data_IF_611628367146
#
_entry.id   IF_611628367146
#
_cell.length_a   1.000
_cell.length_b   1.000
_cell.length_c   1.000
_cell.angle_alpha   90.00
_cell.angle_beta   90.00
_cell.angle_gamma   90.00
#
_symmetry.space_group_name_H-M   'P 1'
#
loop_
_entity.id
_entity.type
_entity.pdbx_description
1 polymer ?
#
# COMPACT_ATOMS: atom_id res chain seq x y z
N UNK A 1 -18.41 -18.37 -5.18
CA UNK A 1 -17.24 -17.59 -6.00
C UNK A 1 -16.30 -17.46 -4.58
N UNK A 2 -15.07 -18.00 -5.25
CA UNK A 2 -13.71 -17.57 -4.49
C UNK A 2 -13.36 -16.49 -4.60
N UNK A 3 -13.39 -14.91 -3.50
CA UNK A 3 -12.65 -13.46 -3.46
C UNK A 3 -11.27 -13.92 -3.63
N UNK A 4 -10.75 -13.54 -4.90
CA UNK A 4 -9.36 -13.52 -5.28
C UNK A 4 -8.37 -12.33 -5.66
N UNK A 5 -7.79 -11.63 -5.73
CA UNK A 5 -7.18 -10.88 -5.89
C UNK A 5 -6.98 -10.57 -7.42
N UNK A 6 -7.34 -9.89 -8.15
CA UNK A 6 -6.68 -9.90 -9.83
C UNK A 6 -5.61 -8.97 -10.13
N UNK A 7 -5.29 -8.11 -9.21
CA UNK A 7 -4.20 -7.24 -9.85
C UNK A 7 -4.05 -5.88 -8.59
N UNK A 8 -3.06 -5.32 -8.43
CA UNK A 8 -2.74 -4.63 -7.03
C UNK A 8 -2.54 -2.92 -7.71
N UNK A 9 -2.76 -2.21 -7.76
CA UNK A 9 -3.10 -0.52 -8.02
C UNK A 9 -2.17 -0.17 -6.47
N UNK A 10 -1.12 1.10 -7.11
CA UNK A 10 -0.41 1.80 -6.02
C UNK A 10 -0.34 3.16 -6.80
N UNK A 11 -0.53 4.09 -5.89
CA UNK A 11 -0.62 5.49 -6.55
C UNK A 11 0.13 6.49 -5.44
N UNK A 12 0.88 7.02 -6.13
CA UNK A 12 1.77 8.12 -5.41
C UNK A 12 0.97 9.44 -5.31
N UNK A 13 0.47 9.62 -4.29
CA UNK A 13 -0.65 10.94 -3.78
C UNK A 13 0.67 11.76 -2.70
N UNK A 14 0.54 12.58 -2.95
CA UNK A 14 1.44 13.71 -2.45
C UNK A 14 0.33 15.36 -2.20
N UNK A 15 -0.07 15.70 -1.09
CA UNK A 15 -0.74 16.98 -0.99
C UNK A 15 0.49 18.21 -0.42
N UNK A 16 0.14 18.54 -0.95
CA UNK A 16 1.48 20.26 -0.85
C UNK A 16 0.92 20.55 0.27
N UNK A 17 1.08 20.52 1.67
CA UNK A 17 1.20 20.53 3.12
C UNK A 17 2.46 21.62 3.41
N UNK A 18 3.59 21.34 2.87
CA UNK A 18 4.52 22.66 2.98
C UNK A 18 4.26 24.33 2.58
N UNK A 19 2.96 24.29 1.72
CA UNK A 19 2.64 25.74 1.23
C UNK A 19 2.22 26.30 2.51
N UNK A 20 1.73 25.90 3.33
CA UNK A 20 1.16 26.09 4.68
C UNK A 20 2.21 25.83 6.09
N UNK A 21 3.41 25.00 5.61
CA UNK A 21 3.94 24.62 6.85
C UNK A 21 3.23 23.43 7.88
N UNK A 22 2.34 22.78 7.29
CA UNK A 22 1.54 21.96 7.93
C UNK A 22 2.12 21.04 8.07
N UNK A 23 2.00 20.67 9.53
CA UNK A 23 3.16 18.80 9.90
C UNK A 23 4.31 20.03 10.48
N UNK A 24 5.12 20.62 9.86
CA UNK A 24 6.56 21.06 10.11
C UNK A 24 6.76 20.59 11.23
N UNK A 25 8.14 20.71 11.61
CA UNK A 25 8.69 20.25 12.92
C UNK A 25 10.33 20.43 12.62
N UNK A 26 11.09 20.63 14.20
CA UNK A 26 12.42 20.62 14.31
C UNK A 26 13.45 19.81 12.70
N UNK A 27 12.71 18.25 12.55
CA UNK A 27 13.58 17.77 11.88
C UNK A 27 12.91 17.87 9.93
N UNK A 28 11.87 18.18 10.05
CA UNK A 28 10.85 18.36 9.03
C UNK A 28 10.52 19.58 8.57
N UNK A 29 11.22 20.17 8.61
CA UNK A 29 10.79 21.77 7.98
C UNK A 29 9.86 22.24 7.07
N UNK A 30 9.37 21.24 5.98
CA UNK A 30 8.79 21.23 4.56
C UNK A 30 8.35 20.05 4.38
N UNK A 31 7.32 19.55 5.11
CA UNK A 31 6.84 18.08 4.88
C UNK A 31 5.66 18.15 3.99
N UNK A 32 5.44 17.52 2.71
CA UNK A 32 4.15 17.43 1.90
C UNK A 32 4.05 16.12 2.36
N UNK A 33 2.78 15.43 3.64
CA UNK A 33 2.38 14.46 3.69
C UNK A 33 2.14 13.94 2.13
N UNK A 34 2.55 12.72 2.01
CA UNK A 34 2.16 11.83 1.11
C UNK A 34 1.80 10.24 1.27
N UNK A 35 1.24 9.87 0.22
CA UNK A 35 0.61 8.47 0.60
C UNK A 35 1.57 7.60 -0.58
N UNK A 36 2.25 6.07 -0.64
CA UNK A 36 1.68 5.48 -1.28
C UNK A 36 0.78 4.21 -0.89
N UNK A 37 -0.13 4.56 -1.83
CA UNK A 37 -1.36 4.23 -1.97
C UNK A 37 -2.08 2.95 -2.73
N UNK A 38 -2.39 1.92 -1.73
CA UNK A 38 -2.21 0.60 -2.27
C UNK A 38 -3.43 0.27 -2.68
N UNK A 39 -4.62 -0.63 -3.65
CA UNK A 39 -5.13 -1.06 -3.56
C UNK A 39 -5.42 -2.45 -4.07
N UNK A 40 -6.15 -3.75 -3.80
CA UNK A 40 -6.09 -4.78 -3.80
C UNK A 40 -7.66 -5.07 -4.80
N UNK A 41 -7.66 -4.99 -6.06
CA UNK A 41 -8.70 -5.02 -6.64
C UNK A 41 -8.68 -6.85 -6.57
N UNK A 42 -10.16 -6.86 -6.31
CA UNK A 42 -10.43 -8.66 -5.97
C UNK A 42 -11.29 -8.81 -7.41
N UNK A 43 -11.92 -10.24 -7.69
CA UNK A 43 -13.01 -10.58 -9.04
C UNK A 43 -14.02 -10.45 -8.54
N UNK A 44 -14.75 -9.39 -6.95
CA UNK A 44 -15.74 -9.35 -6.90
C UNK A 44 -16.44 -8.88 -7.72
N UNK A 45 -18.07 -9.03 -7.75
CA UNK A 45 -19.08 -8.18 -8.95
C UNK A 45 -18.95 -6.98 -8.61
N UNK A 46 -19.25 -6.60 -7.08
CA UNK A 46 -20.02 -5.68 -6.21
C UNK A 46 -18.63 -4.87 -5.69
N UNK A 47 -17.54 -5.18 -7.06
CA UNK A 47 -16.12 -3.90 -6.38
C UNK A 47 -15.57 -4.29 -5.49
N UNK A 48 -15.67 -5.41 -4.36
CA UNK A 48 -15.05 -5.39 -2.91
C UNK A 48 -13.25 -5.09 -3.92
N UNK A 49 -12.71 -4.10 -2.49
CA UNK A 49 -11.57 -3.86 -2.62
C UNK A 49 -10.91 -4.28 -1.55
N UNK A 50 -9.17 -4.68 -1.25
CA UNK A 50 -8.49 -4.16 -0.22
C UNK A 50 -7.94 -2.49 -0.02
N UNK A 51 -8.07 -1.93 1.00
CA UNK A 51 -6.96 -0.61 0.56
C UNK A 51 -6.25 -0.43 1.74
N UNK A 52 -4.85 0.12 1.16
CA UNK A 52 -3.95 0.54 2.52
C UNK A 52 -3.16 1.29 2.20
N UNK A 53 -1.92 1.65 2.66
CA UNK A 53 -1.28 2.70 2.82
C UNK A 53 0.06 2.49 3.46
N UNK A 54 1.14 3.01 3.20
CA UNK A 54 2.42 3.55 3.70
C UNK A 54 2.53 5.23 3.41
N UNK A 55 2.60 6.06 5.04
CA UNK A 55 3.08 7.14 4.54
C UNK A 55 4.38 8.12 4.23
N UNK A 56 4.12 9.05 4.04
CA UNK A 56 5.87 9.39 3.75
C UNK A 56 5.80 11.09 3.56
N UNK A 57 6.28 11.53 3.72
CA UNK A 57 6.43 13.35 3.59
C UNK A 57 6.87 14.19 2.46
N UNK A 58 6.82 13.32 1.33
CA UNK A 58 7.26 14.10 0.20
C UNK A 58 7.85 12.99 -0.83
N UNK A 59 9.17 13.58 -0.86
CA UNK A 59 10.28 13.10 -1.22
C UNK A 59 10.54 11.62 -0.81
N UNK A 60 11.06 10.51 -2.08
CA UNK A 60 10.75 9.23 -1.72
C UNK A 60 9.47 8.47 -1.74
N UNK A 61 8.38 8.77 -1.61
CA UNK A 61 7.46 8.30 -1.88
C UNK A 61 7.14 7.19 -3.05
N UNK A 62 7.81 7.66 -4.02
CA UNK A 62 7.92 6.47 -5.58
C UNK A 62 8.95 5.63 -5.14
N UNK A 63 9.41 5.38 -4.37
CA UNK A 63 10.68 4.34 -3.81
C UNK A 63 9.45 3.76 -3.06
N UNK A 64 8.56 3.85 -2.16
CA UNK A 64 7.34 3.22 -1.32
C UNK A 64 6.83 2.87 -1.97
N UNK A 65 6.07 3.64 -3.51
CA UNK A 65 5.14 2.94 -4.57
C UNK A 65 6.26 2.02 -5.17
N UNK A 66 7.71 1.98 -5.47
CA UNK A 66 7.77 0.39 -6.14
C UNK A 66 8.26 -0.77 -5.33
N UNK A 67 8.71 -0.06 -4.23
CA UNK A 67 9.12 -1.53 -2.91
C UNK A 67 7.30 -2.54 -3.07
N UNK A 68 6.05 -1.33 -3.04
CA UNK A 68 4.72 -2.05 -2.82
C UNK A 68 4.80 -3.18 -4.07
N UNK A 69 5.09 -2.09 -5.36
CA UNK A 69 4.74 -3.31 -6.47
C UNK A 69 5.22 -4.16 -7.01
N UNK A 70 6.70 -4.46 -6.13
CA UNK A 70 7.57 -5.53 -6.19
C UNK A 70 7.04 -6.77 -5.34
N UNK A 71 6.45 -6.40 -4.61
CA UNK A 71 5.51 -7.54 -3.70
C UNK A 71 4.39 -8.00 -4.09
N UNK A 72 3.64 -7.68 -5.80
CA UNK A 72 2.49 -7.96 -6.22
C UNK A 72 2.72 -9.59 -6.56
N UNK A 73 3.78 -10.31 -6.83
CA UNK A 73 3.81 -11.49 -7.40
C UNK A 73 3.32 -12.29 -6.06
N UNK A 74 3.78 -12.07 -5.07
CA UNK A 74 3.36 -12.79 -3.72
C UNK A 74 1.51 -12.90 -3.44
N UNK A 75 0.95 -11.34 -3.71
CA UNK A 75 -0.48 -11.22 -3.33
C UNK A 75 -1.41 -11.54 -4.40
N UNK A 76 -0.55 -11.03 -5.81
CA UNK A 76 -2.01 -11.19 -6.89
C UNK A 76 -2.04 -12.84 -6.97
N UNK A 77 -3.42 -13.08 -6.75
CA UNK A 77 -3.94 -14.69 -7.45
C UNK A 77 -4.34 -15.14 -5.71
N UNK A 78 -3.69 -14.46 -5.05
CA UNK A 78 -4.13 -14.96 -3.62
C UNK A 78 -5.75 -15.50 -3.35
N UNK A 79 -6.71 -15.96 -2.60
CA UNK A 79 -7.93 -15.63 -2.30
C UNK A 79 -7.86 -15.07 -1.14
N UNK A 80 -9.36 -14.17 -0.57
CA UNK A 80 -8.97 -13.28 0.53
C UNK A 80 -9.27 -14.13 1.67
N UNK A 81 -10.08 -15.01 1.56
CA UNK A 81 -9.82 -16.34 2.80
C UNK A 81 -8.58 -16.83 3.01
N UNK A 82 -7.19 -16.94 1.98
CA UNK A 82 -6.13 -17.46 2.24
C UNK A 82 -5.22 -16.82 3.06
N UNK A 83 -5.60 -15.43 2.62
CA UNK A 83 -5.01 -14.31 3.59
C UNK A 83 -4.94 -14.09 5.17
N UNK A 84 -6.67 -14.05 4.92
CA UNK A 84 -7.23 -13.74 6.19
C UNK A 84 -7.17 -15.15 7.28
N UNK A 85 -7.41 -16.54 7.11
CA UNK A 85 -7.78 -17.49 7.60
C UNK A 85 -6.70 -17.13 9.08
N UNK A 86 -5.00 -16.89 8.66
CA UNK A 86 -3.98 -16.50 9.59
C UNK A 86 -3.40 -15.79 9.13
N UNK A 87 -3.37 -14.32 9.25
CA UNK A 87 -2.62 -13.32 9.20
C UNK A 87 -1.44 -12.98 9.41
N UNK A 88 -1.13 -13.97 10.31
CA UNK A 88 0.66 -13.85 10.88
C UNK A 88 1.06 -14.94 10.00
N UNK A 89 0.85 -16.19 9.37
CA UNK A 89 1.46 -16.68 8.13
C UNK A 89 1.50 -15.71 7.04
N UNK A 90 0.04 -15.30 6.61
CA UNK A 90 0.38 -14.09 5.59
C UNK A 90 1.36 -13.25 5.84
N UNK A 91 1.64 -12.19 6.97
CA UNK A 91 2.79 -11.59 7.12
C UNK A 91 4.00 -12.18 6.99
N UNK A 92 4.51 -13.27 7.31
CA UNK A 92 5.72 -14.06 7.26
C UNK A 92 6.06 -14.68 5.88
N UNK A 93 4.68 -14.84 4.92
CA UNK A 93 4.83 -15.40 3.26
C UNK A 93 5.06 -13.66 2.80
N UNK A 94 5.06 -12.56 3.14
CA UNK A 94 5.35 -11.41 2.69
C UNK A 94 7.01 -10.58 3.14
N UNK A 95 7.10 -10.97 3.91
CA UNK A 95 8.36 -10.84 4.93
C UNK A 95 9.27 -11.11 4.72
N UNK A 96 9.18 -12.46 4.76
CA UNK A 96 10.63 -13.56 5.51
C UNK A 96 10.96 -14.27 3.67
N UNK A 97 11.24 -13.40 3.32
CA UNK A 97 12.08 -13.81 2.06
C UNK A 97 13.74 -14.22 2.05
N UNK A 98 14.08 -14.33 3.09
CA UNK A 98 15.33 -14.55 4.21
C UNK A 98 15.40 -15.64 5.10
#
# INVERSE_FOLDING_TARGET
MTLKVERIEVLDLRFPTSSQLDGSDAMNPDPDYSAAYCILHTNSPDGLAGHGMTFTIGRGNEVCVKAIESLAPLVVGRTVESMTADMGAFWRHVTGDS
#
